data_IF_318289914487
#
_entry.id   IF_318289914487
#
_cell.length_a   1.000
_cell.length_b   1.000
_cell.length_c   1.000
_cell.angle_alpha   90.00
_cell.angle_beta   90.00
_cell.angle_gamma   90.00
#
_symmetry.space_group_name_H-M   'P 1'
#
loop_
_entity.id
_entity.type
_entity.pdbx_description
1 polymer ?
#
# COMPACT_ATOMS: atom_id res chain seq x y z
N UNK A 1 -18.92 -2.43 6.52
CA UNK A 1 -18.44 -3.16 5.45
C UNK A 1 -17.68 -3.94 6.71
N UNK A 2 -18.56 -5.31 6.02
CA UNK A 2 -18.31 -6.47 7.29
C UNK A 2 -16.80 -7.14 6.49
N UNK A 3 -15.65 -7.76 6.92
CA UNK A 3 -14.38 -8.63 6.15
C UNK A 3 -15.32 -9.27 5.27
N UNK A 4 -16.20 -10.00 5.31
CA UNK A 4 -16.32 -10.96 3.93
C UNK A 4 -17.17 -9.96 2.65
N UNK A 5 -17.70 -9.38 2.98
CA UNK A 5 -17.90 -7.71 1.75
C UNK A 5 -16.52 -7.16 1.22
N UNK A 6 -15.97 -7.17 1.68
CA UNK A 6 -14.16 -6.61 1.68
C UNK A 6 -13.77 -7.60 0.73
N UNK A 7 -14.23 -8.95 1.14
CA UNK A 7 -13.02 -10.24 0.25
C UNK A 7 -13.82 -10.49 -0.94
N UNK A 8 -14.77 -10.35 -0.94
CA UNK A 8 -16.12 -9.84 -2.22
C UNK A 8 -15.94 -9.07 -3.45
N UNK A 9 -15.48 -8.24 -2.69
CA UNK A 9 -15.06 -6.94 -3.78
C UNK A 9 -14.01 -7.12 -4.52
N UNK A 10 -12.97 -7.69 -3.85
CA UNK A 10 -11.02 -7.59 -3.85
C UNK A 10 -11.06 -8.68 -4.99
N UNK A 11 -11.90 -9.91 -4.79
CA UNK A 11 -11.89 -11.20 -5.39
C UNK A 11 -12.44 -10.69 -7.23
N UNK A 12 -13.31 -9.51 -7.08
CA UNK A 12 -13.73 -9.60 -7.97
C UNK A 12 -12.74 -7.72 -9.01
N UNK A 13 -11.97 -7.33 -8.31
CA UNK A 13 -11.16 -6.02 -8.99
C UNK A 13 -9.82 -7.15 -9.55
N UNK A 14 -9.45 -8.04 -8.93
CA UNK A 14 -8.33 -9.07 -9.02
C UNK A 14 -8.26 -9.76 -10.30
N UNK A 15 -9.88 -10.27 -10.87
CA UNK A 15 -10.04 -10.66 -11.59
C UNK A 15 -10.01 -9.69 -13.06
N UNK A 16 -9.85 -8.50 -13.24
CA UNK A 16 -9.88 -7.32 -14.33
C UNK A 16 -8.92 -6.61 -13.90
N UNK A 17 -7.90 -6.93 -13.25
CA UNK A 17 -6.44 -6.27 -12.69
C UNK A 17 -5.07 -6.94 -13.64
N UNK A 18 -4.64 -6.28 -14.09
CA UNK A 18 -3.26 -6.96 -14.81
C UNK A 18 -2.45 -7.32 -13.33
N UNK A 19 -1.60 -8.29 -13.23
CA UNK A 19 -1.06 -8.95 -12.07
C UNK A 19 -0.26 -7.99 -11.88
N UNK A 20 0.57 -7.93 -11.02
CA UNK A 20 1.19 -7.16 -10.39
C UNK A 20 1.85 -7.65 -9.06
N UNK A 21 3.28 -6.96 -8.88
CA UNK A 21 4.12 -7.73 -8.05
C UNK A 21 3.24 -6.92 -6.37
N UNK A 22 2.68 -8.07 -5.24
CA UNK A 22 2.11 -7.88 -4.29
C UNK A 22 2.90 -6.39 -3.69
N UNK A 23 4.29 -6.08 -3.64
CA UNK A 23 4.74 -5.24 -2.99
C UNK A 23 4.67 -3.83 -3.73
N UNK A 24 4.99 -4.38 -5.21
CA UNK A 24 4.16 -2.82 -5.92
C UNK A 24 2.97 -2.20 -6.53
N UNK A 25 2.49 -3.38 -6.19
CA UNK A 25 0.74 -2.90 -5.64
C UNK A 25 0.42 -2.13 -4.00
N UNK A 26 1.35 -3.09 -3.26
CA UNK A 26 0.75 -2.29 -1.94
C UNK A 26 1.37 -0.84 -1.64
N UNK A 27 2.94 -0.64 -2.47
CA UNK A 27 2.98 0.49 -2.83
C UNK A 27 2.30 1.90 -3.13
N UNK A 28 2.06 1.09 -4.39
CA UNK A 28 0.36 2.35 -4.85
C UNK A 28 -0.18 2.20 -4.59
N UNK A 29 -0.89 1.44 -3.45
CA UNK A 29 -2.29 1.37 -2.53
C UNK A 29 -1.49 3.10 -1.65
N UNK A 30 -0.16 2.58 -1.12
CA UNK A 30 0.39 3.91 -0.01
C UNK A 30 0.04 5.05 -0.68
N UNK A 31 0.63 4.95 -2.12
CA UNK A 31 0.67 6.36 -2.90
C UNK A 31 -0.52 7.11 -3.17
N UNK A 32 -2.00 6.03 -3.56
CA UNK A 32 -3.23 6.75 -3.57
C UNK A 32 -3.56 7.51 -1.94
N UNK A 33 -3.82 6.37 -1.13
CA UNK A 33 -3.82 6.63 -0.14
C UNK A 33 -3.31 8.28 0.26
N UNK A 34 -2.03 8.80 -0.08
CA UNK A 34 -1.15 9.74 0.76
C UNK A 34 -1.79 10.90 -0.29
N UNK A 35 -2.19 10.81 -1.08
CA UNK A 35 -2.88 11.61 -2.52
C UNK A 35 -4.27 11.60 -2.03
N UNK A 36 -5.15 10.87 -1.77
CA UNK A 36 -6.77 10.98 -0.96
C UNK A 36 -6.32 11.84 0.25
N UNK A 37 -5.28 11.80 1.32
CA UNK A 37 -5.26 12.39 2.53
C UNK A 37 -4.42 14.08 1.92
N UNK A 38 -3.92 14.19 0.51
CA UNK A 38 -3.22 15.20 0.55
C UNK A 38 -1.58 15.28 1.50
N UNK A 39 -1.57 14.08 1.81
CA UNK A 39 -0.08 13.86 2.71
C UNK A 39 1.18 13.80 1.54
N UNK A 40 2.31 14.72 2.05
CA UNK A 40 3.32 14.91 1.38
C UNK A 40 4.45 13.77 1.94
N UNK A 41 5.22 13.32 1.11
CA UNK A 41 6.29 12.85 1.43
C UNK A 41 7.31 13.13 2.28
N UNK A 42 6.93 14.35 2.97
CA UNK A 42 7.58 14.98 4.36
C UNK A 42 6.74 14.51 5.39
N UNK A 43 5.46 14.70 5.19
CA UNK A 43 4.31 14.55 6.24
C UNK A 43 4.49 13.40 6.42
N UNK A 44 4.85 11.98 5.77
CA UNK A 44 4.70 11.05 6.07
C UNK A 44 6.20 10.52 6.73
N UNK A 45 7.07 10.94 6.30
CA UNK A 45 8.45 11.03 6.84
C UNK A 45 8.60 11.22 8.53
N UNK A 46 7.94 12.54 8.87
CA UNK A 46 7.44 13.12 10.34
C UNK A 46 6.61 11.50 10.82
N UNK A 47 5.57 11.55 10.60
CA UNK A 47 4.74 10.17 10.56
C UNK A 47 5.56 8.72 11.16
N UNK A 48 6.05 8.77 10.55
CA UNK A 48 7.24 7.45 10.53
C UNK A 48 8.33 7.52 11.10
N UNK A 49 9.15 8.95 11.76
CA UNK A 49 10.13 8.96 12.10
C UNK A 49 10.99 8.83 11.13
N UNK A 50 11.23 9.09 9.63
CA UNK A 50 11.91 8.89 8.67
C UNK A 50 12.57 9.99 7.91
N UNK A 51 13.74 9.92 7.53
CA UNK A 51 13.91 10.78 6.05
C UNK A 51 12.94 10.82 4.89
N UNK A 52 12.85 11.86 4.41
CA UNK A 52 12.09 12.10 3.04
C UNK A 52 12.64 11.12 2.00
N UNK A 53 13.87 11.25 1.85
CA UNK A 53 14.91 10.13 0.95
C UNK A 53 14.12 8.61 1.25
N UNK A 54 13.89 8.37 2.05
CA UNK A 54 13.88 6.81 2.59
C UNK A 54 12.31 6.50 2.23
N UNK A 55 11.16 8.09 2.33
CA UNK A 55 9.57 7.81 1.99
C UNK A 55 9.80 7.76 0.31
N UNK A 56 10.80 8.59 -0.56
CA UNK A 56 10.86 8.24 -1.98
C UNK A 56 11.05 6.97 -2.28
N UNK A 57 12.56 6.13 -1.47
CA UNK A 57 12.68 5.31 -1.62
C UNK A 57 11.47 3.87 -1.67
N UNK A 58 10.78 4.23 -0.71
CA UNK A 58 9.52 3.39 -0.09
C UNK A 58 8.48 3.47 -1.48
N UNK A 59 8.42 4.37 -1.86
CA UNK A 59 7.24 5.01 -3.06
C UNK A 59 7.73 4.20 -4.13
N UNK A 60 8.95 4.24 -3.92
CA UNK A 60 9.79 3.74 -5.75
C UNK A 60 9.12 2.75 -5.98
N UNK A 61 8.47 2.25 -7.04
CA UNK A 61 7.93 0.57 -7.31
C UNK A 61 9.01 0.06 -7.41
N UNK A 62 10.16 0.59 -8.11
CA UNK A 62 11.40 -0.95 -8.77
C UNK A 62 12.59 -0.68 -7.55
N UNK A 63 12.30 0.52 -6.76
CA UNK A 63 13.24 0.00 -5.16
C UNK A 63 12.70 -1.06 -4.60
N UNK A 64 13.74 -1.81 -3.86
CA UNK A 64 13.58 -3.38 -2.97
C UNK A 64 13.03 -2.68 -1.62
N UNK A 65 11.85 -3.52 -1.37
CA UNK A 65 11.03 -2.65 0.04
C UNK A 65 10.76 -4.00 0.12
N UNK A 66 11.32 -4.08 1.91
CA UNK A 66 10.09 -5.46 2.60
C UNK A 66 9.21 -5.14 2.95
N UNK A 67 7.77 -5.84 2.80
CA UNK A 67 6.31 -5.43 2.77
C UNK A 67 5.89 -4.87 4.13
N UNK A 68 6.54 -5.61 5.41
CA UNK A 68 6.45 -4.81 6.28
C UNK A 68 6.44 -3.30 6.63
N UNK A 69 7.54 -2.87 5.64
CA UNK A 69 7.96 -1.70 5.67
C UNK A 69 6.84 -0.67 5.14
N UNK A 70 6.47 -1.10 4.00
CA UNK A 70 5.25 -0.61 3.19
C UNK A 70 3.97 -0.42 4.39
N UNK A 71 3.62 -1.89 5.22
CA UNK A 71 2.23 -1.70 5.66
C UNK A 71 2.55 -0.81 6.90
N UNK A 72 3.88 -0.55 7.40
CA UNK A 72 3.83 0.19 8.94
C UNK A 72 3.53 1.25 8.09
N UNK A 73 3.51 1.56 7.05
CA UNK A 73 3.71 2.72 5.88
C UNK A 73 2.15 3.41 6.01
N UNK A 74 1.16 2.43 5.30
CA UNK A 74 -0.19 1.96 5.41
C UNK A 74 -0.95 2.24 6.50
N UNK A 75 -0.22 1.73 7.68
CA UNK A 75 -1.00 1.79 8.94
C UNK A 75 -0.88 3.40 9.39
N UNK A 76 0.27 4.26 9.17
CA UNK A 76 0.26 5.83 9.34
C UNK A 76 -0.25 6.45 8.41
N UNK A 77 -1.42 5.94 7.62
CA UNK A 77 -2.66 6.52 6.36
C UNK A 77 -3.75 5.98 7.13
N UNK A 78 -3.66 4.98 8.11
CA UNK A 78 -5.21 4.44 8.32
C UNK A 78 -5.90 3.61 7.33
N UNK A 79 -4.92 3.12 6.66
CA UNK A 79 -4.99 1.59 5.95
C UNK A 79 -4.44 0.86 6.76
N UNK A 80 -5.35 -0.64 6.33
CA UNK A 80 -4.67 -2.32 6.69
C UNK A 80 -4.29 -2.68 5.48
N UNK A 81 -2.71 -3.04 4.92
CA UNK A 81 -2.99 -4.68 4.02
C UNK A 81 -3.68 -6.03 4.20
N UNK A 82 -4.11 -5.87 3.58
CA UNK A 82 -5.31 -7.42 3.74
C UNK A 82 -4.88 -8.51 2.85
N UNK A 83 -4.36 -9.27 2.86
CA UNK A 83 -3.82 -10.31 1.27
C UNK A 83 -4.48 -11.50 1.60
N UNK A 84 -5.37 -11.93 0.41
CA UNK A 84 -5.89 -13.14 0.01
C UNK A 84 -5.24 -13.96 -1.17
N UNK A 85 -5.01 -15.33 -1.01
CA UNK A 85 -4.41 -16.74 -2.11
C UNK A 85 -5.74 -17.12 -2.64
N UNK A 86 -5.79 -17.02 -4.10
CA UNK A 86 -6.94 -17.54 -4.94
C UNK A 86 -6.35 -18.68 -5.49
N UNK A 87 -7.05 -19.78 -5.97
CA UNK A 87 -6.49 -21.08 -6.61
C UNK A 87 -5.99 -20.53 -7.90
N UNK A 88 -4.93 -20.97 -8.39
CA UNK A 88 -4.87 -20.72 -9.92
C UNK A 88 -6.11 -21.28 -11.07
#
# INVERSE_FOLDING_TARGET
MNGAEYVRRARRYARKANLVPLVVAAKLALYTAMREQQLSKVGLAARMGLSEGAIRKLLNPEHRSHIRQVEKALRKVDKRLVVEVSRR
#
